data_IF_137572786069
#
_entry.id   IF_137572786069
#
_cell.length_a   1.000
_cell.length_b   1.000
_cell.length_c   1.000
_cell.angle_alpha   90.00
_cell.angle_beta   90.00
_cell.angle_gamma   90.00
#
_symmetry.space_group_name_H-M   'P 1'
#
loop_
_entity.id
_entity.type
_entity.pdbx_description
1 polymer ?
#
# COMPACT_ATOMS: atom_id res chain seq x y z
N UNK A 1 2.54 1.38 24.68
CA UNK A 1 2.82 2.61 25.21
C UNK A 1 2.64 3.71 23.95
N UNK A 2 2.27 4.81 24.96
CA UNK A 2 2.33 6.15 24.25
C UNK A 2 3.31 7.36 24.84
N UNK A 3 4.29 7.65 24.17
CA UNK A 3 5.33 8.56 24.98
C UNK A 3 5.21 9.78 23.96
N UNK A 4 5.11 10.78 24.54
CA UNK A 4 4.86 11.96 24.04
C UNK A 4 6.62 12.95 23.98
N UNK A 5 7.16 13.29 22.85
CA UNK A 5 8.37 13.76 22.56
C UNK A 5 8.52 15.02 22.04
N UNK A 6 8.88 16.20 22.32
CA UNK A 6 9.61 17.55 21.81
C UNK A 6 9.81 17.07 20.19
N UNK A 7 9.77 17.83 18.90
CA UNK A 7 10.71 17.92 17.78
C UNK A 7 12.43 17.76 17.91
N UNK A 8 12.43 18.78 19.20
CA UNK A 8 14.09 18.89 19.62
C UNK A 8 14.28 17.77 20.24
N UNK A 9 13.90 17.06 20.80
CA UNK A 9 14.26 15.52 21.56
C UNK A 9 14.20 14.99 20.41
N UNK A 10 13.36 14.22 19.72
CA UNK A 10 13.30 13.53 18.62
C UNK A 10 14.25 13.18 17.62
N UNK A 11 14.40 14.73 17.30
CA UNK A 11 16.23 15.19 16.76
C UNK A 11 17.33 14.25 17.41
N UNK A 12 17.68 14.69 18.66
CA UNK A 12 18.18 14.53 19.45
C UNK A 12 18.62 12.78 19.77
N UNK A 13 18.09 11.94 19.92
CA UNK A 13 17.25 10.87 20.32
C UNK A 13 17.35 9.87 19.60
N UNK A 14 16.98 10.45 17.76
CA UNK A 14 16.43 9.59 17.10
C UNK A 14 17.09 8.23 16.44
N UNK A 15 18.47 8.06 16.91
CA UNK A 15 19.18 6.84 16.65
C UNK A 15 18.85 5.50 18.45
N UNK A 16 18.83 6.48 19.38
CA UNK A 16 18.28 5.59 20.64
C UNK A 16 16.53 5.14 20.40
N UNK A 17 15.73 6.27 20.03
CA UNK A 17 14.23 5.73 19.80
C UNK A 17 13.64 4.67 18.53
N UNK A 18 14.73 4.74 17.51
CA UNK A 18 14.85 3.25 16.52
C UNK A 18 15.47 2.26 17.22
N UNK A 19 16.07 2.67 18.03
CA UNK A 19 16.74 1.28 18.61
C UNK A 19 15.82 0.93 19.99
N UNK A 20 15.17 1.29 20.27
CA UNK A 20 13.83 0.54 21.44
C UNK A 20 12.74 0.51 20.83
N UNK A 21 12.51 0.89 19.46
CA UNK A 21 11.54 0.66 18.50
C UNK A 21 11.98 -0.93 17.99
N UNK A 22 13.07 -1.22 17.77
CA UNK A 22 13.21 -2.82 17.44
C UNK A 22 13.60 -3.88 18.57
N UNK A 23 13.58 -3.34 20.07
CA UNK A 23 13.46 -3.93 20.97
C UNK A 23 12.43 -4.33 21.94
N UNK A 24 11.75 -3.12 21.40
CA UNK A 24 9.46 -3.03 21.96
C UNK A 24 9.07 -2.73 20.62
N UNK A 25 8.46 -3.09 19.86
CA UNK A 25 7.76 -2.86 18.67
C UNK A 25 6.47 -2.25 18.93
N UNK A 26 5.90 -2.47 20.38
CA UNK A 26 4.54 -2.48 20.96
C UNK A 26 4.84 -0.74 21.28
N UNK A 27 5.70 -0.29 21.23
CA UNK A 27 6.28 1.48 21.72
C UNK A 27 5.69 2.47 20.76
N UNK A 28 4.73 3.83 20.82
CA UNK A 28 4.51 4.32 20.04
C UNK A 28 4.85 5.96 20.38
N UNK A 29 5.95 6.48 19.78
CA UNK A 29 6.67 7.74 20.23
C UNK A 29 5.54 9.00 19.54
N UNK A 30 4.80 10.02 20.17
CA UNK A 30 4.09 11.17 19.23
C UNK A 30 5.20 11.74 19.31
N UNK A 31 5.59 12.81 17.81
CA UNK A 31 6.53 13.76 18.15
C UNK A 31 5.35 15.06 18.09
N UNK A 32 5.77 16.27 18.87
CA UNK A 32 5.14 17.32 18.84
C UNK A 32 6.18 18.88 18.55
N UNK A 33 5.01 19.70 17.95
CA UNK A 33 5.94 20.32 17.78
C UNK A 33 5.00 22.13 18.20
N UNK A 34 5.68 22.75 19.35
CA UNK A 34 4.59 23.70 19.86
C UNK A 34 3.80 23.42 21.03
N UNK A 35 3.71 22.04 21.50
CA UNK A 35 2.45 21.32 21.90
C UNK A 35 1.82 20.98 20.87
N UNK A 36 1.45 20.84 20.03
CA UNK A 36 0.62 20.25 19.20
C UNK A 36 1.21 18.64 18.31
N UNK A 37 0.74 17.82 18.22
CA UNK A 37 0.91 16.20 18.29
C UNK A 37 1.26 16.34 16.32
N UNK A 38 1.97 16.16 15.62
CA UNK A 38 2.30 16.66 14.44
C UNK A 38 2.60 14.79 13.69
N UNK A 39 3.25 14.52 14.31
CA UNK A 39 3.95 13.04 14.15
C UNK A 39 4.09 11.88 15.04
N UNK A 40 3.88 10.81 14.49
CA UNK A 40 3.67 9.44 14.94
C UNK A 40 4.83 8.21 14.85
N UNK A 41 6.04 8.08 15.45
CA UNK A 41 7.08 6.97 15.23
C UNK A 41 6.77 5.71 15.75
N UNK A 42 6.45 4.53 15.19
CA UNK A 42 6.42 3.43 15.15
C UNK A 42 6.61 2.52 14.60
N UNK A 43 6.73 0.86 14.58
CA UNK A 43 7.81 -0.22 14.07
C UNK A 43 6.41 -0.21 13.29
N UNK A 44 6.90 -0.93 11.60
CA UNK A 44 6.20 -1.27 10.86
C UNK A 44 5.24 -2.35 11.51
N UNK A 45 3.87 -2.67 11.01
CA UNK A 45 3.66 -4.08 11.28
C UNK A 45 4.50 -5.24 10.43
N UNK A 46 4.67 -6.10 11.22
CA UNK A 46 5.32 -7.40 10.89
C UNK A 46 4.26 -8.32 10.48
N UNK A 47 4.33 -8.30 8.91
CA UNK A 47 3.65 -8.99 7.72
C UNK A 47 4.23 -10.35 7.61
N UNK A 48 3.46 -11.36 7.94
CA UNK A 48 3.49 -12.78 7.82
C UNK A 48 4.20 -13.25 6.70
N UNK A 49 5.32 -13.96 6.58
CA UNK A 49 5.91 -14.23 4.73
C UNK A 49 4.59 -14.85 4.49
N UNK A 50 4.52 -14.89 2.57
CA UNK A 50 3.45 -15.17 2.64
C UNK A 50 2.45 -14.89 2.25
N UNK A 51 1.99 -13.59 3.52
CA UNK A 51 1.13 -12.98 3.22
C UNK A 51 0.29 -12.00 2.03
N UNK A 52 1.45 -11.77 1.54
CA UNK A 52 1.29 -10.75 0.11
C UNK A 52 1.13 -11.17 -0.81
N UNK A 53 1.13 -13.05 -0.82
CA UNK A 53 0.94 -13.52 -1.63
C UNK A 53 -0.47 -14.60 -1.81
N UNK A 54 -1.16 -15.04 -0.19
CA UNK A 54 -2.13 -15.18 0.23
C UNK A 54 -3.44 -13.76 -0.27
N UNK A 55 -3.02 -12.73 0.06
CA UNK A 55 -3.68 -11.58 -0.55
C UNK A 55 -3.89 -11.43 -2.05
N UNK A 56 -2.91 -11.66 -2.85
CA UNK A 56 -2.90 -11.53 -4.26
C UNK A 56 -4.00 -12.31 -4.62
N UNK A 57 -4.13 -14.28 -3.86
CA UNK A 57 -5.02 -15.05 -4.23
C UNK A 57 -6.38 -14.80 -3.92
N UNK A 58 -6.34 -14.45 -2.80
CA UNK A 58 -7.82 -13.95 -2.40
C UNK A 58 -8.04 -12.86 -3.69
N UNK A 59 -7.73 -11.47 -3.70
CA UNK A 59 -7.91 -10.76 -4.56
C UNK A 59 -8.08 -11.84 -6.32
N UNK A 60 -7.14 -12.21 -6.93
CA UNK A 60 -7.89 -13.51 -7.92
C UNK A 60 -8.61 -14.09 -7.71
N UNK A 61 -9.31 -14.60 -6.94
CA UNK A 61 -10.84 -15.29 -6.30
C UNK A 61 -11.77 -13.93 -6.65
N UNK A 62 -11.42 -12.90 -5.44
CA UNK A 62 -12.68 -11.97 -5.99
C UNK A 62 -13.21 -11.55 -7.26
N UNK A 63 -11.57 -10.88 -7.90
CA UNK A 63 -12.14 -10.67 -9.12
C UNK A 63 -12.72 -11.76 -10.13
N UNK A 64 -12.89 -13.19 -9.69
CA UNK A 64 -14.05 -14.01 -10.53
C UNK A 64 -13.34 -14.42 -11.24
N UNK A 65 -13.69 -15.94 -11.70
CA UNK A 65 -12.92 -17.15 -12.29
C UNK A 65 -13.47 -17.00 -13.74
N UNK A 66 -12.03 -17.43 -14.05
CA UNK A 66 -11.79 -17.20 -15.59
C UNK A 66 -13.24 -16.83 -16.46
N UNK A 67 -13.12 -15.37 -16.90
CA UNK A 67 -13.57 -14.75 -18.25
C UNK A 67 -11.95 -15.30 -19.31
N UNK A 68 -12.37 -16.55 -19.53
CA UNK A 68 -12.09 -16.64 -20.97
C UNK A 68 -12.19 -15.51 -21.86
N UNK A 69 -11.18 -14.66 -21.81
CA UNK A 69 -11.12 -13.66 -22.89
C UNK A 69 -11.56 -14.58 -24.15
N UNK A 70 -13.01 -13.54 -24.40
CA UNK A 70 -13.91 -14.14 -25.51
C UNK A 70 -12.75 -14.10 -26.86
N UNK A 71 -12.05 -15.14 -27.52
CA UNK A 71 -11.43 -14.78 -28.62
C UNK A 71 -12.31 -14.62 -29.45
N UNK A 72 -12.06 -13.24 -29.51
CA UNK A 72 -13.00 -11.96 -30.59
C UNK A 72 -11.76 -12.70 -32.19
N UNK A 73 -12.33 -12.92 -33.25
CA UNK A 73 -11.29 -13.35 -34.58
C UNK A 73 -11.52 -11.70 -35.11
N UNK A 74 -9.95 -11.16 -34.82
CA UNK A 74 -9.96 -10.06 -35.44
C UNK A 74 -10.03 -9.78 -36.71
N UNK A 75 -9.75 -11.05 -37.29
CA UNK A 75 -9.35 -11.33 -38.93
C UNK A 75 -10.23 -11.23 -39.38
N UNK A 76 -11.45 -12.08 -38.77
CA UNK A 76 -13.29 -11.72 -39.27
C UNK A 76 -13.74 -10.56 -39.96
N UNK A 77 -13.49 -9.76 -38.28
CA UNK A 77 -14.58 -8.70 -37.54
C UNK A 77 -13.57 -7.25 -38.52
N UNK A 78 -12.78 -7.78 -39.42
CA UNK A 78 -11.08 -6.53 -39.57
C UNK A 78 -12.03 -5.31 -40.41
N UNK A 79 -13.42 -5.41 -41.12
CA UNK A 79 -14.08 -4.19 -41.67
C UNK A 79 -14.84 -3.73 -40.64
N UNK A 80 -15.20 -4.48 -39.48
CA UNK A 80 -16.05 -3.61 -38.97
C UNK A 80 -15.71 -2.71 -37.53
N UNK A 81 -14.07 -3.43 -37.86
CA UNK A 81 -13.20 -2.37 -36.57
C UNK A 81 -12.46 -1.57 -37.37
N UNK A 82 -12.15 -1.37 -38.85
CA UNK A 82 -11.49 -0.54 -39.39
C UNK A 82 -12.40 0.28 -39.69
N UNK A 83 -13.38 0.31 -40.08
CA UNK A 83 -14.54 1.70 -41.09
C UNK A 83 -15.51 2.06 -40.18
N UNK A 84 -15.35 1.63 -38.43
CA UNK A 84 -16.29 2.59 -37.61
C UNK A 84 -15.32 3.56 -37.29
N UNK A 85 -14.33 3.98 -37.30
CA UNK A 85 -14.02 5.06 -37.35
C UNK A 85 -13.85 6.05 -38.48
N UNK A 86 -14.51 5.63 -39.45
CA UNK A 86 -14.57 6.30 -40.54
C UNK A 86 -15.92 7.40 -41.00
N UNK A 87 -17.18 6.87 -39.68
CA UNK A 87 -18.71 7.19 -39.92
C UNK A 87 -19.02 8.15 -38.70
N UNK A 88 -17.63 8.45 -37.91
CA UNK A 88 -18.31 9.84 -36.89
C UNK A 88 -18.18 11.29 -37.97
N UNK A 89 -19.38 11.66 -38.06
CA UNK A 89 -19.18 13.09 -38.50
C UNK A 89 -18.86 14.04 -37.38
#
# INVERSE_FOLDING_TARGET
>A
MKTVISISEARKKLPSIIRSLRSAPDTVYQVTVHDEVVAEIRTSPQVKAGEAAAKLLSMRKKLGGKQKAKKYPMSENMKDLLYVAEDQP
#
